data_IF_581238968819
#
_entry.id   IF_581238968819
#
_cell.length_a   1.000
_cell.length_b   1.000
_cell.length_c   1.000
_cell.angle_alpha   90.00
_cell.angle_beta   90.00
_cell.angle_gamma   90.00
#
_symmetry.space_group_name_H-M   'P 1'
#
loop_
_entity.id
_entity.type
_entity.pdbx_description
1 polymer ?
#
# COMPACT_ATOMS: atom_id res chain seq x y z
N UNK A 1 15.53 -19.43 18.01
CA UNK A 1 16.28 -18.18 16.52
C UNK A 1 16.38 -18.46 15.37
N UNK A 2 17.75 -19.16 15.25
CA UNK A 2 17.96 -19.16 13.86
C UNK A 2 16.89 -20.48 12.92
N UNK A 3 15.92 -21.18 13.73
CA UNK A 3 15.35 -21.99 13.45
C UNK A 3 14.13 -21.62 12.67
N UNK A 4 13.74 -20.67 14.13
CA UNK A 4 12.69 -19.69 13.01
C UNK A 4 12.77 -18.74 11.93
N UNK A 5 14.04 -18.25 12.01
CA UNK A 5 14.37 -17.30 10.97
C UNK A 5 13.99 -18.23 9.58
N UNK A 6 14.74 -19.22 9.70
CA UNK A 6 14.51 -19.84 8.19
C UNK A 6 12.98 -20.35 8.11
N UNK A 7 12.36 -21.04 9.13
CA UNK A 7 10.81 -21.31 9.20
C UNK A 7 10.07 -20.29 8.65
N UNK A 8 10.37 -19.17 9.26
CA UNK A 8 9.94 -17.74 8.49
C UNK A 8 10.41 -17.38 6.89
N UNK A 9 11.27 -17.76 6.30
CA UNK A 9 11.32 -17.56 4.86
C UNK A 9 11.00 -18.49 4.01
N UNK A 10 11.04 -19.90 4.52
CA UNK A 10 9.97 -20.72 4.30
C UNK A 10 8.77 -20.57 3.88
N UNK A 11 8.07 -20.14 5.08
CA UNK A 11 6.85 -19.94 4.97
C UNK A 11 6.22 -18.69 4.10
N UNK A 12 7.26 -17.63 4.49
CA UNK A 12 7.19 -16.35 3.25
C UNK A 12 7.37 -16.52 1.81
N UNK A 13 8.40 -16.87 1.43
CA UNK A 13 8.63 -17.57 -0.11
C UNK A 13 7.29 -18.32 -0.62
N UNK A 14 6.67 -19.39 0.69
CA UNK A 14 5.34 -20.17 0.40
C UNK A 14 4.18 -19.39 0.00
N UNK A 15 3.71 -18.37 0.77
CA UNK A 15 2.94 -17.79 0.82
C UNK A 15 2.84 -16.41 -0.33
N UNK A 16 3.78 -15.74 -0.55
CA UNK A 16 4.41 -14.89 -1.64
C UNK A 16 3.80 -15.79 -3.01
N UNK A 17 4.28 -16.42 -3.07
CA UNK A 17 3.96 -17.54 -4.14
C UNK A 17 2.55 -17.50 -4.62
N UNK A 18 1.83 -18.47 -3.42
CA UNK A 18 0.46 -17.98 -3.44
C UNK A 18 -0.82 -17.18 -3.57
N UNK A 19 -0.36 -15.49 -2.82
CA UNK A 19 -0.67 -14.31 -3.35
C UNK A 19 -0.32 -13.65 -4.28
N UNK A 20 0.59 -14.12 -4.98
CA UNK A 20 1.01 -13.56 -6.18
C UNK A 20 -0.05 -14.35 -7.44
N UNK A 21 0.04 -15.47 -7.02
CA UNK A 21 -0.94 -16.75 -8.11
C UNK A 21 -2.49 -15.65 -8.36
N UNK A 22 -2.73 -15.40 -7.11
CA UNK A 22 -4.37 -14.67 -7.00
C UNK A 22 -4.31 -13.25 -7.46
N UNK A 23 -3.29 -12.28 -6.99
CA UNK A 23 -3.16 -11.04 -8.04
C UNK A 23 -2.89 -11.59 -9.47
N UNK A 24 -2.24 -12.12 -9.64
CA UNK A 24 -2.33 -12.54 -11.32
C UNK A 24 -3.57 -12.88 -11.98
N UNK A 25 -4.55 -14.10 -11.33
CA UNK A 25 -5.63 -14.29 -11.45
C UNK A 25 -6.63 -13.17 -11.68
N UNK A 26 -6.80 -12.55 -10.66
CA UNK A 26 -8.04 -11.81 -10.60
C UNK A 26 -7.55 -10.67 -11.28
N UNK A 27 -6.60 -9.95 -11.39
CA UNK A 27 -5.95 -8.42 -11.85
C UNK A 27 -6.02 -8.74 -13.36
N UNK A 28 -5.40 -10.08 -13.87
CA UNK A 28 -4.67 -9.88 -15.59
C UNK A 28 -5.71 -10.92 -15.82
N UNK A 29 -6.22 -12.22 -15.47
CA UNK A 29 -6.91 -13.56 -16.08
C UNK A 29 -8.11 -13.28 -16.08
N UNK A 30 -9.06 -14.14 -17.52
CA UNK A 30 -10.26 -14.31 -18.20
C UNK A 30 -10.97 -14.91 -16.71
N UNK A 31 -12.32 -14.17 -16.46
CA UNK A 31 -13.12 -15.04 -15.71
C UNK A 31 -13.57 -15.66 -17.17
N UNK A 32 -14.39 -16.89 -16.34
CA UNK A 32 -15.27 -17.70 -17.17
C UNK A 32 -15.88 -17.26 -18.50
N UNK A 33 -16.08 -16.03 -18.79
CA UNK A 33 -16.39 -14.80 -20.20
C UNK A 33 -15.43 -14.56 -21.16
N UNK A 34 -14.16 -15.52 -21.09
CA UNK A 34 -13.06 -15.20 -21.91
C UNK A 34 -12.31 -13.79 -22.61
N UNK A 35 -12.96 -13.01 -21.62
CA UNK A 35 -12.19 -11.81 -22.08
C UNK A 35 -10.62 -11.50 -21.00
N UNK A 36 -9.43 -11.23 -21.57
CA UNK A 36 -8.76 -10.80 -20.68
C UNK A 36 -8.98 -9.43 -20.09
N UNK A 37 -8.46 -9.04 -19.13
CA UNK A 37 -8.54 -7.86 -18.33
C UNK A 37 -7.25 -7.25 -17.96
N UNK A 38 -7.20 -6.07 -17.81
CA UNK A 38 -6.03 -5.05 -16.96
C UNK A 38 -6.57 -4.27 -15.77
N UNK A 39 -6.42 -5.04 -14.49
CA UNK A 39 -7.09 -4.12 -13.41
C UNK A 39 -5.69 -3.09 -12.68
N UNK A 40 -6.50 -2.62 -11.93
CA UNK A 40 -5.52 -1.71 -10.95
C UNK A 40 -6.07 -2.24 -9.13
N UNK A 41 -5.15 -2.27 -8.71
CA UNK A 41 -5.26 -2.13 -6.84
C UNK A 41 -6.22 -1.52 -6.40
N UNK A 42 -6.93 -0.19 -7.37
CA UNK A 42 -8.30 0.49 -7.02
C UNK A 42 -9.44 -0.24 -7.85
N UNK A 43 -9.58 -1.10 -8.29
CA UNK A 43 -10.73 -1.67 -9.37
C UNK A 43 -10.52 -1.08 -10.49
N UNK A 44 -10.17 -0.38 -10.76
CA UNK A 44 -10.25 0.32 -12.06
C UNK A 44 -9.73 -0.12 -13.32
N UNK A 45 -10.34 -0.47 -14.74
CA UNK A 45 -10.19 -0.94 -15.41
C UNK A 45 -8.81 -0.21 -16.32
N UNK A 46 -7.87 -0.56 -16.56
CA UNK A 46 -6.75 0.12 -17.18
C UNK A 46 -6.62 0.12 -19.11
N UNK A 47 -7.49 -0.67 -19.57
CA UNK A 47 -8.05 -0.27 -20.98
C UNK A 47 -8.69 0.67 -21.16
N UNK A 48 -9.81 0.94 -20.29
CA UNK A 48 -10.26 2.16 -20.01
C UNK A 48 -9.86 3.69 -19.40
N UNK A 49 -9.46 3.39 -18.19
CA UNK A 49 -8.68 4.31 -17.35
C UNK A 49 -7.69 4.97 -17.99
N UNK A 50 -7.15 6.35 -18.20
CA UNK A 50 -6.75 6.87 -18.54
C UNK A 50 -6.09 8.30 -17.09
N UNK A 51 -4.84 7.86 -16.25
CA UNK A 51 -5.04 8.88 -15.40
C UNK A 51 -4.56 10.22 -15.85
N UNK A 52 -3.67 10.46 -17.19
CA UNK A 52 -2.84 11.44 -17.26
C UNK A 52 -3.91 12.52 -18.06
N UNK A 53 -5.27 12.07 -18.51
CA UNK A 53 -6.22 12.84 -18.59
C UNK A 53 -7.24 13.09 -17.84
N UNK A 54 -7.36 12.26 -16.05
CA UNK A 54 -8.52 12.61 -15.59
C UNK A 54 -9.63 11.12 -16.05
N UNK A 55 -9.64 10.71 -16.83
CA UNK A 55 -10.76 9.36 -17.05
C UNK A 55 -10.25 8.40 -16.44
N UNK A 56 -11.50 7.90 -15.32
CA UNK A 56 -11.14 7.09 -14.28
C UNK A 56 -12.12 5.92 -14.64
N UNK A 57 -12.01 4.79 -14.79
CA UNK A 57 -13.47 3.64 -15.12
C UNK A 57 -13.15 2.56 -14.22
N UNK A 58 -13.95 2.61 -13.29
CA UNK A 58 -13.90 1.71 -12.30
C UNK A 58 -15.06 0.46 -13.28
N UNK A 59 -14.82 -0.82 -12.40
CA UNK A 59 -15.50 -1.66 -13.11
C UNK A 59 -15.21 -2.91 -11.85
N UNK A 60 -16.82 -3.15 -11.66
CA UNK A 60 -17.10 -4.23 -10.49
C UNK A 60 -16.18 -5.75 -11.19
N UNK A 61 -15.82 -6.08 -11.98
CA UNK A 61 -15.15 -7.35 -12.89
C UNK A 61 -13.57 -6.78 -12.48
N UNK A 62 -13.06 -5.46 -11.89
CA UNK A 62 -11.73 -5.41 -11.42
C UNK A 62 -11.88 -5.17 -9.79
N UNK A 63 -13.28 -5.56 -9.16
CA UNK A 63 -13.30 -5.44 -7.70
C UNK A 63 -12.56 -6.85 -7.11
N UNK A 64 -12.70 -8.08 -7.97
CA UNK A 64 -11.67 -9.43 -7.54
C UNK A 64 -10.15 -8.50 -7.33
N UNK A 65 -9.53 -7.65 -8.13
CA UNK A 65 -8.30 -7.32 -8.25
C UNK A 65 -8.28 -6.38 -7.03
N UNK A 66 -9.16 -5.22 -6.72
CA UNK A 66 -8.99 -4.57 -5.44
C UNK A 66 -9.32 -4.95 -4.06
N UNK A 67 -9.70 -6.35 -4.44
CA UNK A 67 -9.58 -7.12 -2.51
C UNK A 67 -8.10 -8.08 -2.16
N UNK A 68 -7.60 -8.45 -3.76
CA UNK A 68 -6.04 -9.56 -3.80
C UNK A 68 -5.29 -8.50 -3.40
N UNK A 69 -5.20 -7.42 -4.08
CA UNK A 69 -4.42 -6.56 -4.30
C UNK A 69 -4.19 -5.76 -2.93
N UNK A 70 -5.13 -5.11 -2.16
CA UNK A 70 -5.27 -4.53 -0.83
C UNK A 70 -4.74 -5.50 0.44
N UNK A 71 -4.72 -6.96 0.22
CA UNK A 71 -4.48 -7.49 1.26
C UNK A 71 -3.13 -8.67 0.85
N UNK A 72 -2.77 -7.88 -0.26
CA UNK A 72 -1.45 -8.44 -0.68
C UNK A 72 -0.17 -7.39 -0.15
N UNK A 73 -0.49 -6.65 -0.24
CA UNK A 73 0.12 -4.97 0.12
C UNK A 73 0.25 -4.53 1.42
N UNK A 74 -0.84 -5.05 2.24
CA UNK A 74 -0.25 -5.17 3.82
C UNK A 74 0.41 -6.68 4.59
N UNK A 75 0.13 -7.31 3.87
CA UNK A 75 0.73 -8.60 3.76
C UNK A 75 1.92 -8.12 3.65
N UNK A 76 2.40 -8.16 2.92
CA UNK A 76 3.77 -7.77 2.37
C UNK A 76 4.55 -6.68 2.83
N UNK A 77 4.23 -5.60 3.36
CA UNK A 77 4.41 -4.79 4.45
C UNK A 77 4.65 -5.20 5.94
N UNK A 78 4.06 -5.89 6.59
CA UNK A 78 3.97 -6.34 7.58
C UNK A 78 5.54 -7.40 7.66
N UNK A 79 5.27 -8.54 6.30
CA UNK A 79 6.69 -9.34 6.46
C UNK A 79 7.95 -8.23 5.91
N UNK A 80 8.08 -6.94 5.48
CA UNK A 80 9.02 -6.76 5.18
C UNK A 80 9.24 -6.17 7.01
N UNK A 81 8.65 -5.89 7.83
CA UNK A 81 8.63 -5.58 9.15
C UNK A 81 9.41 -6.46 10.18
N UNK A 82 8.77 -7.66 9.66
CA UNK A 82 9.09 -8.93 10.65
C UNK A 82 10.62 -9.40 9.83
N UNK A 83 10.50 -9.42 9.41
CA UNK A 83 11.66 -9.74 8.50
C UNK A 83 13.30 -8.56 9.31
N UNK A 84 13.17 -7.48 9.08
CA UNK A 84 13.31 -6.51 9.88
C UNK A 84 14.26 -6.81 11.24
N UNK A 85 13.00 -6.98 11.64
CA UNK A 85 13.12 -7.13 13.20
C UNK A 85 13.98 -8.73 13.61
N UNK A 86 13.78 -9.69 12.43
CA UNK A 86 14.70 -10.80 12.62
C UNK A 86 16.32 -10.29 12.43
N UNK A 87 16.76 -9.56 11.42
CA UNK A 87 17.66 -9.29 10.91
C UNK A 87 18.43 -8.80 12.07
N UNK A 88 17.68 -7.69 12.55
CA UNK A 88 18.11 -6.88 14.13
C UNK A 88 18.52 -8.30 14.94
N UNK A 89 17.82 -8.85 14.94
CA UNK A 89 17.97 -9.65 16.11
C UNK A 89 19.13 -10.74 16.25
N UNK A 90 19.36 -10.81 14.87
CA UNK A 90 19.99 -11.64 14.50
C UNK A 90 21.94 -11.30 14.47
N UNK A 91 21.76 -9.85 14.61
CA UNK A 91 22.96 -9.57 14.87
C UNK A 91 23.26 -9.17 16.54
N UNK A 92 22.06 -8.90 17.13
CA UNK A 92 22.01 -8.89 18.58
C UNK A 92 22.29 -9.87 19.08
N UNK A 93 21.90 -11.42 18.86
CA UNK A 93 22.53 -12.57 18.97
C UNK A 93 23.88 -12.93 18.79
N UNK A 94 24.17 -12.57 17.80
CA UNK A 94 26.08 -12.66 17.42
C UNK A 94 26.64 -12.08 18.27
N UNK A 95 26.63 -10.73 18.46
CA UNK A 95 27.21 -9.96 19.21
C UNK A 95 27.11 -10.39 20.75
N UNK A 96 25.83 -11.09 21.38
CA UNK A 96 26.35 -11.90 22.27
C UNK A 96 26.84 -13.10 22.71
N UNK A 97 26.81 -13.54 21.96
CA UNK A 97 27.84 -14.86 21.92
C UNK A 97 28.95 -14.58 21.49
N UNK A 98 29.20 -13.58 20.70
CA UNK A 98 30.89 -12.98 20.39
C UNK A 98 31.74 -13.00 21.58
N UNK A 99 30.45 -11.97 22.16
CA UNK A 99 31.38 -11.62 23.68
C UNK A 99 31.59 -12.63 24.98
N UNK A 100 30.75 -13.28 24.59
CA UNK A 100 30.45 -14.78 25.60
C UNK A 100 31.70 -15.56 25.36
N UNK A 101 31.65 -15.91 24.11
CA UNK A 101 32.75 -16.54 23.69
C UNK A 101 35.12 -15.98 23.45
N UNK A 102 34.78 -14.99 23.36
CA UNK A 102 36.19 -14.06 23.67
C UNK A 102 36.44 -13.41 25.08
N UNK A 103 35.80 -14.05 26.18
CA UNK A 103 35.56 -14.17 27.66
C UNK A 103 35.98 -12.55 28.27
N UNK A 104 35.10 -11.60 27.08
CA UNK A 104 34.90 -10.34 27.17
C UNK A 104 33.72 -10.26 28.61
N UNK A 105 33.82 -10.38 30.01
CA UNK A 105 33.38 -9.97 31.01
C UNK A 105 32.37 -9.43 30.58
N UNK A 106 31.03 -9.44 30.88
CA UNK A 106 30.26 -7.92 30.41
C UNK A 106 30.37 -7.49 32.18
N UNK A 107 31.07 -5.98 31.78
CA UNK A 107 31.83 -5.22 32.98
C UNK A 107 30.35 -5.05 33.82
N UNK A 108 29.76 -5.67 34.63
CA UNK A 108 28.99 -5.38 35.96
C UNK A 108 30.27 -4.88 36.99
N UNK A 109 29.98 -3.44 36.62
CA UNK A 109 30.56 -2.48 37.45
C UNK A 109 29.76 -2.91 38.78
N UNK A 110 29.89 -3.99 39.56
CA UNK A 110 30.05 -3.51 41.32
C UNK A 110 30.50 -5.36 41.38
N UNK A 111 31.75 -5.18 41.84
CA UNK A 111 32.32 -6.28 42.43
C UNK A 111 31.91 -6.67 43.80
N UNK A 112 30.90 -7.59 43.64
CA UNK A 112 30.46 -8.90 45.71
C UNK A 112 31.58 -9.77 45.49
N UNK A 113 32.17 -10.15 45.94
CA UNK A 113 32.40 -11.42 46.58
C UNK A 113 31.61 -12.22 46.56
N UNK A 114 31.76 -13.62 45.93
CA UNK A 114 30.62 -14.42 46.74
C UNK A 114 30.59 -15.46 44.98
N UNK A 115 31.20 -16.94 44.99
CA UNK A 115 30.63 -18.02 44.20
C UNK A 115 31.39 -18.11 43.27
N UNK A 116 32.06 -19.16 42.97
CA UNK A 116 32.37 -19.39 41.59
C UNK A 116 31.72 -19.43 40.77
N UNK A 117 31.16 -18.26 39.51
CA UNK A 117 30.98 -18.48 38.33
C UNK A 117 31.42 -19.59 37.53
N UNK A 118 30.73 -20.77 37.26
CA UNK A 118 30.51 -21.76 36.06
C UNK A 118 30.62 -20.92 35.02
N UNK A 119 31.36 -20.70 34.11
CA UNK A 119 31.39 -20.25 32.90
C UNK A 119 30.04 -21.23 31.93
N UNK A 120 28.66 -20.94 32.21
CA UNK A 120 27.56 -21.30 31.66
C UNK A 120 28.06 -21.19 30.10
N UNK A 121 28.56 -21.85 29.41
CA UNK A 121 28.40 -21.80 28.01
C UNK A 121 27.37 -22.78 27.53
N UNK A 122 26.17 -22.24 27.57
CA UNK A 122 25.23 -23.19 26.91
C UNK A 122 25.29 -23.30 25.56
N UNK A 123 24.62 -24.42 25.13
CA UNK A 123 24.47 -24.89 23.75
C UNK A 123 24.32 -23.97 22.89
N UNK A 124 24.04 -22.90 23.06
CA UNK A 124 23.87 -21.97 22.11
C UNK A 124 25.31 -21.00 21.50
N UNK A 125 26.55 -20.90 22.60
CA UNK A 125 27.33 -20.38 22.47
C UNK A 125 28.26 -21.42 21.75
N UNK A 126 27.86 -22.44 22.11
CA UNK A 126 28.82 -23.49 21.13
C UNK A 126 28.58 -23.61 19.73
N UNK A 127 27.19 -23.26 19.53
CA UNK A 127 27.00 -23.34 17.87
C UNK A 127 27.71 -21.82 17.59
N UNK A 128 26.63 -21.13 17.63
CA UNK A 128 27.69 -19.95 17.39
C UNK A 128 29.24 -19.48 17.30
N UNK A 129 29.69 -20.62 17.97
CA UNK A 129 30.86 -20.51 17.93
C UNK A 129 31.48 -21.26 16.60
N UNK A 130 30.63 -22.76 16.51
CA UNK A 130 30.89 -23.34 15.16
C UNK A 130 30.54 -22.45 14.28
N UNK A 131 29.39 -21.45 13.91
CA UNK A 131 29.01 -20.76 12.89
C UNK A 131 29.55 -19.59 12.53
N UNK A 132 30.57 -19.19 13.70
CA UNK A 132 31.83 -17.51 13.60
C UNK A 132 32.97 -18.09 12.89
N UNK A 133 33.02 -20.08 12.63
CA UNK A 133 34.08 -20.69 11.75
C UNK A 133 33.70 -20.74 10.70
N UNK A 134 32.29 -20.72 10.01
CA UNK A 134 31.70 -21.08 8.75
C UNK A 134 31.72 -19.84 7.89
N UNK A 135 31.52 -19.94 6.52
CA UNK A 135 31.22 -18.85 5.63
C UNK A 135 29.45 -17.95 6.07
N UNK A 136 28.95 -18.51 7.08
CA UNK A 136 27.74 -17.70 7.75
C UNK A 136 27.88 -16.60 8.79
N UNK A 137 29.63 -16.69 9.03
CA UNK A 137 29.45 -15.38 10.15
C UNK A 137 28.85 -14.12 9.99
N UNK A 138 28.37 -13.90 8.23
CA UNK A 138 28.02 -12.39 8.14
C UNK A 138 26.51 -12.72 7.95
N UNK A 139 25.92 -11.51 8.51
CA UNK A 139 24.19 -11.88 8.45
C UNK A 139 23.89 -11.71 6.83
N UNK A 140 24.47 -11.53 6.04
CA UNK A 140 24.18 -11.04 4.10
C UNK A 140 24.39 -13.21 3.85
N UNK A 141 25.69 -13.74 4.46
CA UNK A 141 25.89 -14.75 4.20
C UNK A 141 24.52 -15.57 4.53
N UNK A 142 24.42 -15.52 5.52
CA UNK A 142 23.36 -15.98 6.03
C UNK A 142 22.01 -16.32 5.22
N UNK A 143 21.24 -14.68 4.90
CA UNK A 143 20.50 -14.12 3.88
C UNK A 143 20.45 -15.32 2.79
N UNK A 144 21.98 -14.95 2.24
CA UNK A 144 21.59 -15.77 0.80
C UNK A 144 21.52 -17.14 0.43
N UNK A 145 21.68 -18.00 2.00
CA UNK A 145 21.31 -19.22 2.11
C UNK A 145 19.81 -19.13 2.10
N UNK A 146 19.12 -18.30 3.05
CA UNK A 146 17.91 -18.42 2.79
C UNK A 146 16.94 -18.61 1.61
N UNK A 147 17.85 -17.59 0.78
CA UNK A 147 17.25 -17.67 -0.83
C UNK A 147 17.56 -18.80 -1.21
N UNK A 148 18.46 -19.36 -0.97
CA UNK A 148 18.38 -20.73 -1.95
C UNK A 148 17.42 -21.95 -1.76
N UNK A 149 16.67 -21.85 -0.25
CA UNK A 149 15.64 -23.07 -0.56
C UNK A 149 14.88 -22.86 -1.63
N UNK A 150 14.58 -24.11 -2.33
CA UNK A 150 13.39 -24.56 -3.32
C UNK A 150 12.34 -23.63 -3.13
N UNK A 151 11.60 -23.08 -2.21
CA UNK A 151 10.88 -23.10 -2.30
C UNK A 151 10.50 -21.25 -2.55
N UNK A 152 11.69 -20.48 -2.20
CA UNK A 152 12.30 -19.17 -2.75
C UNK A 152 12.97 -19.39 -4.08
N UNK A 153 13.54 -20.24 -4.84
CA UNK A 153 13.90 -20.44 -5.94
C UNK A 153 12.45 -21.03 -7.40
N UNK A 154 11.64 -20.74 -6.84
CA UNK A 154 10.34 -21.53 -7.18
C UNK A 154 9.54 -20.08 -7.84
N UNK A 155 10.08 -18.76 -7.46
CA UNK A 155 9.24 -17.65 -7.39
C UNK A 155 10.25 -16.92 -8.39
N UNK A 156 10.16 -17.36 -10.04
CA UNK A 156 10.19 -16.65 -10.77
C UNK A 156 9.93 -16.15 -12.29
N UNK A 157 8.45 -15.42 -11.77
CA UNK A 157 7.82 -14.77 -11.95
C UNK A 157 8.92 -13.36 -13.04
N UNK A 158 8.81 -13.12 -14.11
CA UNK A 158 10.09 -12.18 -14.69
C UNK A 158 9.69 -10.53 -14.15
N UNK A 159 8.51 -10.44 -13.73
CA UNK A 159 8.10 -9.27 -13.71
C UNK A 159 8.30 -8.46 -11.90
N UNK A 160 7.93 -10.22 -11.18
CA UNK A 160 8.15 -9.99 -9.72
C UNK A 160 9.94 -10.02 -9.48
N UNK A 161 10.49 -10.95 -9.98
CA UNK A 161 12.11 -11.21 -10.08
C UNK A 161 11.97 -12.15 -8.76
N UNK A 162 13.57 -12.42 -8.42
CA UNK A 162 14.28 -13.45 -7.69
C UNK A 162 13.99 -12.66 -6.16
N UNK A 163 14.11 -13.74 -5.24
CA UNK A 163 13.99 -13.25 -3.50
C UNK A 163 15.78 -12.93 -3.19
N UNK A 164 16.04 -11.96 -2.93
CA UNK A 164 17.28 -11.55 -2.30
C UNK A 164 17.02 -10.64 -1.11
N UNK A 165 16.98 -11.58 -0.05
CA UNK A 165 17.17 -11.04 1.53
C UNK A 165 18.16 -10.44 1.92
N UNK A 166 19.34 -10.89 1.22
CA UNK A 166 20.83 -9.90 1.49
C UNK A 166 20.91 -8.80 1.19
N UNK A 167 19.82 -8.36 0.03
CA UNK A 167 19.91 -6.84 -0.03
C UNK A 167 18.90 -5.88 0.08
N UNK A 168 18.08 -6.25 1.07
CA UNK A 168 17.07 -5.89 1.89
C UNK A 168 17.57 -4.60 2.74
N UNK A 169 17.36 -3.45 2.34
CA UNK A 169 18.41 -2.52 3.60
C UNK A 169 16.94 -2.22 4.39
N UNK A 170 17.63 -1.57 5.55
CA UNK A 170 16.69 -0.89 6.56
C UNK A 170 16.50 0.25 6.65
N UNK A 171 16.99 1.21 5.59
CA UNK A 171 16.64 2.41 5.67
C UNK A 171 15.60 2.60 4.43
N UNK A 172 14.79 3.16 5.07
CA UNK A 172 13.31 3.97 4.31
C UNK A 172 13.85 5.26 3.62
N UNK A 173 14.41 5.01 1.98
CA UNK A 173 14.87 5.71 1.46
C UNK A 173 13.65 6.08 0.34
N UNK A 174 13.63 7.15 0.07
CA UNK A 174 12.31 7.83 0.23
C UNK A 174 12.97 7.59 -1.95
N UNK A 175 13.89 7.02 -2.53
CA UNK A 175 14.30 6.35 -3.30
C UNK A 175 14.55 5.03 -3.53
N UNK A 176 13.40 4.15 -3.61
CA UNK A 176 13.45 2.66 -3.43
C UNK A 176 14.20 1.49 -3.08
N UNK A 177 14.44 0.50 -2.58
CA UNK A 177 14.96 -0.70 -2.50
C UNK A 177 15.71 -1.06 -3.39
N UNK A 178 16.96 -0.88 -3.69
CA UNK A 178 17.49 -0.78 -4.60
C UNK A 178 17.68 -2.38 -5.46
N UNK A 179 16.89 -2.24 -6.52
CA UNK A 179 16.57 -3.61 -7.50
C UNK A 179 15.92 -4.50 -7.04
N UNK A 180 15.89 -4.42 -5.40
CA UNK A 180 14.96 -5.63 -4.44
C UNK A 180 14.00 -5.44 -4.68
N UNK A 181 13.44 -6.58 -5.41
CA UNK A 181 11.71 -6.66 -5.32
C UNK A 181 11.07 -7.99 -4.34
N UNK A 182 12.09 -8.14 -3.10
CA UNK A 182 11.50 -9.06 -2.44
C UNK A 182 10.30 -8.63 -1.51
N UNK A 183 10.00 -7.71 -1.28
CA UNK A 183 9.06 -7.08 -0.56
C UNK A 183 8.13 -5.83 -1.54
N UNK A 184 8.37 -6.26 -2.99
CA UNK A 184 7.58 -5.12 -3.38
C UNK A 184 6.08 -5.60 -3.57
N UNK A 185 5.24 -4.42 -3.01
CA UNK A 185 3.86 -4.37 -3.80
C UNK A 185 3.32 -5.35 -5.05
N UNK A 186 3.91 -5.83 -5.58
CA UNK A 186 3.85 -6.65 -7.00
C UNK A 186 3.68 -5.98 -8.60
N UNK A 187 4.36 -5.77 -9.50
CA UNK A 187 3.59 -4.97 -10.50
C UNK A 187 2.00 -5.16 -11.06
N UNK A 188 1.15 -6.19 -10.63
CA UNK A 188 0.13 -6.95 -10.99
C UNK A 188 -0.85 -5.69 -10.05
N UNK A 189 -0.51 -5.31 -8.60
CA UNK A 189 -1.31 -4.17 -7.90
C UNK A 189 -0.42 -3.06 -7.67
N UNK A 190 -0.17 -2.40 -9.16
CA UNK A 190 0.18 -0.99 -9.14
C UNK A 190 -1.02 -0.59 -9.81
N UNK A 191 -1.29 1.11 -9.57
CA UNK A 191 -1.83 1.68 -10.51
C UNK A 191 -2.08 1.61 -11.95
N UNK A 192 -3.06 2.10 -12.54
CA UNK A 192 -3.18 2.08 -13.87
C UNK A 192 -1.83 2.79 -14.58
N UNK A 193 -1.89 2.81 -15.36
CA UNK A 193 -0.56 3.34 -16.72
C UNK A 193 -1.03 5.00 -17.02
N UNK A 194 -0.54 6.02 -16.61
CA UNK A 194 -0.58 7.29 -17.30
C UNK A 194 -1.31 7.26 -18.53
N UNK A 195 -1.20 6.51 -19.63
CA UNK A 195 -1.75 6.38 -20.48
C UNK A 195 -3.10 5.41 -20.64
N UNK A 196 -2.89 4.22 -20.24
CA UNK A 196 -3.39 2.93 -19.72
C UNK A 196 -2.80 2.16 -20.18
N UNK A 197 -3.46 0.97 -21.07
CA UNK A 197 -3.05 -0.21 -21.78
C UNK A 197 -3.59 -0.60 -23.06
N UNK A 198 -2.81 -0.79 -24.10
CA UNK A 198 -3.48 -1.27 -25.18
C UNK A 198 -2.58 -2.68 -24.93
N UNK A 199 -3.75 -3.67 -26.17
CA UNK A 199 -3.18 -5.03 -26.41
C UNK A 199 -2.41 -4.83 -27.72
N UNK A 200 -1.10 -5.58 -28.15
CA UNK A 200 -0.71 -5.40 -29.40
C UNK A 200 0.04 -6.94 -29.15
N UNK A 201 -0.07 -7.79 -30.26
CA UNK A 201 0.39 -8.99 -30.85
C UNK A 201 -0.46 -9.54 -29.25
N UNK A 202 -1.48 -9.78 -28.91
CA UNK A 202 -2.27 -10.76 -28.16
C UNK A 202 -1.56 -10.75 -26.35
N UNK A 203 -0.62 -9.40 -26.44
CA UNK A 203 0.04 -8.85 -24.88
C UNK A 203 -0.88 -7.26 -24.62
N UNK A 204 -0.80 -7.05 -23.18
CA UNK A 204 -0.87 -5.94 -22.80
C UNK A 204 0.61 -4.84 -23.09
N UNK A 205 0.57 -3.98 -23.37
CA UNK A 205 1.51 -2.96 -23.29
C UNK A 205 1.12 -1.80 -22.66
N UNK A 206 1.50 -1.19 -21.32
CA UNK A 206 1.57 0.10 -20.78
C UNK A 206 2.11 1.06 -21.61
N UNK A 207 1.13 2.36 -21.60
CA UNK A 207 1.33 3.21 -22.15
C UNK A 207 1.65 4.36 -21.16
N UNK A 208 2.82 4.58 -21.03
CA UNK A 208 3.13 5.44 -20.00
C UNK A 208 3.95 7.21 -20.46
N UNK A 209 3.59 7.53 -21.77
CA UNK A 209 3.92 8.64 -22.59
C UNK A 209 3.06 9.72 -22.13
N UNK A 210 3.77 10.87 -21.47
CA UNK A 210 3.37 12.07 -21.17
C UNK A 210 2.49 12.86 -21.64
N UNK A 211 3.54 13.08 -22.93
CA UNK A 211 3.15 13.69 -23.90
C UNK A 211 1.63 13.46 -24.44
N UNK A 212 1.60 12.69 -24.99
CA UNK A 212 0.33 12.27 -25.76
C UNK A 212 -0.72 11.66 -24.46
N UNK A 213 -0.62 11.68 -22.95
CA UNK A 213 -1.52 11.89 -22.30
C UNK A 213 -1.59 13.07 -21.68
N UNK A 214 -1.57 14.26 -22.17
CA UNK A 214 -2.02 15.77 -21.56
C UNK A 214 -3.35 15.62 -20.64
N UNK A 215 -2.64 16.04 -19.56
CA UNK A 215 -4.04 16.45 -18.62
C UNK A 215 -5.44 17.34 -19.45
N UNK A 216 -6.97 16.41 -19.94
CA UNK A 216 -7.71 17.44 -20.21
C UNK A 216 -8.96 17.21 -19.12
N UNK A 217 -9.82 18.69 -19.33
CA UNK A 217 -11.16 18.66 -18.86
C UNK A 217 -12.21 18.10 -20.35
N UNK A 218 -12.67 16.46 -19.73
CA UNK A 218 -13.22 15.79 -20.43
C UNK A 218 -14.41 16.67 -20.87
N UNK A 219 -14.74 17.23 -19.94
CA UNK A 219 -16.29 17.54 -20.04
C UNK A 219 -16.56 19.01 -19.05
N UNK A 220 -17.62 19.86 -19.47
CA UNK A 220 -17.47 21.01 -18.93
C UNK A 220 -19.39 21.36 -18.65
N UNK A 221 -19.52 21.81 -17.84
CA UNK A 221 -21.09 21.93 -17.10
C UNK A 221 -21.86 22.78 -18.26
N UNK A 222 -23.36 23.00 -18.27
CA UNK A 222 -24.22 23.29 -19.30
C UNK A 222 -24.44 24.54 -18.73
N UNK A 223 -24.47 24.72 -17.56
CA UNK A 223 -24.28 26.09 -16.99
C UNK A 223 -23.38 26.44 -15.24
N UNK A 224 -23.39 27.50 -14.74
CA UNK A 224 -22.28 28.05 -14.03
C UNK A 224 -23.44 28.10 -12.54
N UNK A 225 -24.69 27.19 -12.94
CA UNK A 225 -25.56 26.80 -11.90
C UNK A 225 -25.12 25.93 -10.68
N UNK A 226 -25.06 25.76 -9.96
CA UNK A 226 -24.06 25.17 -8.82
C UNK A 226 -24.67 23.73 -8.77
N UNK A 227 -23.77 22.77 -9.18
CA UNK A 227 -23.85 21.39 -9.05
C UNK A 227 -24.30 21.30 -7.73
N UNK A 228 -25.19 19.88 -7.27
CA UNK A 228 -24.91 19.29 -6.14
C UNK A 228 -23.80 18.80 -5.11
N UNK A 229 -23.66 20.14 -4.45
CA UNK A 229 -22.43 20.02 -3.34
C UNK A 229 -22.38 18.36 -2.27
N UNK A 230 -21.95 17.42 -2.66
CA UNK A 230 -21.61 16.31 -1.62
C UNK A 230 -20.10 16.50 -1.02
N UNK A 231 -20.13 16.51 0.27
CA UNK A 231 -19.12 16.57 1.38
C UNK A 231 -18.84 15.11 1.35
N UNK A 232 -17.56 14.52 0.35
CA UNK A 232 -17.83 13.48 1.48
C UNK A 232 -16.15 13.06 2.08
N UNK A 233 -15.80 12.10 2.82
CA UNK A 233 -14.71 11.66 4.19
C UNK A 233 -13.68 11.35 2.58
N UNK A 234 -12.72 12.11 2.13
CA UNK A 234 -11.74 10.87 1.26
C UNK A 234 -10.91 10.40 2.28
N UNK A 235 -10.74 9.06 2.65
CA UNK A 235 -9.74 8.22 3.37
C UNK A 235 -8.39 8.34 2.80
N UNK A 236 -8.04 8.67 1.25
CA UNK A 236 -7.32 8.37 0.87
C UNK A 236 -6.99 6.71 -0.05
N UNK A 237 -6.19 7.00 -0.64
CA UNK A 237 -6.03 5.75 -1.83
C UNK A 237 -4.98 4.73 -1.29
N UNK A 238 -4.44 4.91 0.02
CA UNK A 238 -3.46 4.18 0.46
C UNK A 238 -4.56 3.95 1.92
N UNK A 239 -3.78 2.90 2.82
CA UNK A 239 -4.30 1.85 3.96
C UNK A 239 -4.03 2.94 5.37
N UNK A 240 -3.02 3.35 4.85
CA UNK A 240 -1.81 4.04 6.10
C UNK A 240 -2.74 5.51 6.21
N UNK A 241 -2.96 6.32 4.91
CA UNK A 241 -3.69 7.70 5.08
C UNK A 241 -5.10 7.72 6.04
N UNK A 242 -5.84 6.30 6.11
CA UNK A 242 -6.92 6.82 6.82
C UNK A 242 -6.92 6.89 7.66
N UNK A 243 -5.82 6.25 8.57
CA UNK A 243 -4.98 6.18 9.65
C UNK A 243 -4.86 7.37 10.44
N UNK A 244 -3.61 7.90 9.13
CA UNK A 244 -2.87 9.49 9.45
C UNK A 244 -4.29 10.77 9.57
N UNK A 245 -5.18 10.69 8.86
CA UNK A 245 -6.20 11.34 8.68
C UNK A 245 -6.73 11.63 9.38
N UNK A 246 -7.62 10.57 10.27
CA UNK A 246 -8.10 10.13 11.48
C UNK A 246 -7.66 10.34 12.47
N UNK A 247 -6.38 10.04 12.97
CA UNK A 247 -5.88 10.55 13.84
C UNK A 247 -5.27 12.07 14.08
N UNK A 248 -5.15 12.77 12.92
CA UNK A 248 -5.50 14.49 13.09
C UNK A 248 -6.46 15.07 13.23
N UNK A 249 -7.62 14.51 12.39
CA UNK A 249 -9.04 14.58 12.90
C UNK A 249 -9.37 14.45 14.21
N UNK A 250 -8.93 13.52 15.33
CA UNK A 250 -9.27 13.18 16.54
C UNK A 250 -8.20 14.50 17.30
N UNK A 251 -6.98 14.56 16.89
CA UNK A 251 -6.18 15.55 17.58
C UNK A 251 -6.64 16.86 17.41
N UNK A 252 -7.89 16.99 16.55
CA UNK A 252 -8.10 18.37 16.37
C UNK A 252 -9.23 18.85 17.48
N UNK A 253 -9.96 17.70 17.55
CA UNK A 253 -10.96 17.46 18.70
C UNK A 253 -10.80 17.67 20.03
N UNK A 254 -9.52 17.25 20.51
CA UNK A 254 -8.84 17.20 21.98
C UNK A 254 -7.93 18.63 21.95
N UNK A 255 -8.01 19.48 21.67
CA UNK A 255 -7.00 20.90 21.51
C UNK A 255 -7.78 22.22 22.03
N UNK A 256 -9.09 21.41 22.84
CA UNK A 256 -10.38 22.45 23.04
C UNK A 256 -10.60 22.25 24.42
N UNK A 257 -9.38 22.42 25.65
CA UNK A 257 -9.79 23.06 26.89
C UNK A 257 -10.16 23.93 26.94
N UNK A 258 -11.02 24.78 26.96
CA UNK A 258 -11.08 26.44 27.37
C UNK A 258 -12.02 27.42 26.71
N UNK A 259 -13.34 27.51 27.52
CA UNK A 259 -14.28 28.40 26.96
C UNK A 259 -15.45 28.59 26.41
N UNK A 260 -16.51 28.52 26.85
CA UNK A 260 -17.58 28.13 25.71
C UNK A 260 -18.30 29.46 25.13
N UNK A 261 -19.17 28.81 24.07
CA UNK A 261 -19.67 30.03 23.31
C UNK A 261 -20.07 29.43 22.14
N UNK A 262 -21.31 29.28 21.43
CA UNK A 262 -21.87 28.34 20.36
C UNK A 262 -21.28 29.21 19.11
N UNK A 263 -21.45 27.87 17.75
CA UNK A 263 -20.38 28.10 16.58
C UNK A 263 -19.86 27.54 15.74
N UNK A 264 -20.52 26.25 16.14
CA UNK A 264 -19.39 25.15 15.38
C UNK A 264 -19.88 25.41 14.04
N UNK A 265 -18.30 25.99 13.18
CA UNK A 265 -17.89 26.05 12.06
C UNK A 265 -15.90 25.92 11.75
N UNK A 266 -15.85 24.78 12.16
CA UNK A 266 -14.49 24.66 11.91
C UNK A 266 -13.43 23.15 10.88
N UNK A 267 -13.18 23.49 9.75
CA UNK A 267 -13.34 22.93 8.74
C UNK A 267 -12.52 21.75 8.82
N UNK A 268 -13.58 20.49 9.20
CA UNK A 268 -12.54 19.29 8.45
C UNK A 268 -12.03 19.40 6.72
N UNK A 269 -10.91 18.63 6.61
CA UNK A 269 -10.50 18.74 4.90
C UNK A 269 -11.06 17.54 4.08
N UNK A 270 -12.61 18.00 4.23
CA UNK A 270 -13.59 17.25 3.08
C UNK A 270 -13.25 17.81 2.14
N UNK A 271 -12.72 17.35 1.47
CA UNK A 271 -12.94 17.50 -0.02
C UNK A 271 -14.30 17.99 -0.88
N UNK A 272 -14.73 19.00 -1.22
CA UNK A 272 -15.67 18.88 -1.81
C UNK A 272 -16.05 18.38 -2.87
N UNK A 273 -16.69 18.09 -3.37
CA UNK A 273 -17.28 17.26 -4.89
C UNK A 273 -18.75 17.75 -5.17
N UNK A 274 -18.54 18.58 -6.80
CA UNK A 274 -19.70 18.21 -7.22
C UNK A 274 -20.25 17.52 -7.59
N UNK A 275 -21.32 17.38 -7.89
CA UNK A 275 -22.49 16.85 -9.28
C UNK A 275 -23.19 17.37 -10.45
N UNK A 276 -22.43 17.39 -11.76
CA UNK A 276 -23.45 18.43 -12.41
C UNK A 276 -23.74 17.94 -14.30
N UNK A 277 -24.71 18.16 -14.48
CA UNK A 277 -25.29 18.04 -15.36
C UNK A 277 -23.98 18.37 -17.34
N UNK A 278 -24.22 17.41 -17.74
CA UNK A 278 -23.32 17.48 -19.11
C UNK A 278 -23.48 17.86 -20.46
N UNK A 279 -22.83 18.92 -21.04
CA UNK A 279 -22.78 19.03 -22.74
C UNK A 279 -21.55 18.56 -23.25
N UNK A 280 -21.20 17.43 -24.10
CA UNK A 280 -20.04 17.03 -25.25
C UNK A 280 -19.88 18.25 -25.84
N UNK A 281 -18.20 18.83 -25.21
CA UNK A 281 -17.36 19.06 -26.87
C UNK A 281 -16.34 18.19 -27.47
N UNK A 282 -17.06 18.15 -28.88
CA UNK A 282 -16.50 17.27 -29.74
C UNK A 282 -15.07 17.62 -29.90
N UNK A 283 -14.09 17.09 -29.51
CA UNK A 283 -13.06 17.38 -29.57
C UNK A 283 -11.92 16.03 -30.59
N UNK A 284 -11.25 16.49 -31.59
CA UNK A 284 -10.50 15.57 -32.42
C UNK A 284 -9.43 15.16 -32.16
N UNK A 285 -10.43 13.59 -30.87
CA UNK A 285 -9.25 12.78 -30.97
C UNK A 285 -9.49 11.55 -31.69
N UNK A 286 -8.24 10.73 -32.36
CA UNK A 286 -8.97 9.46 -32.67
C UNK A 286 -9.75 8.71 -31.68
N UNK A 287 -9.92 8.70 -30.23
CA UNK A 287 -10.66 7.92 -28.99
C UNK A 287 -11.71 8.81 -28.25
N UNK A 288 -12.74 9.15 -29.67
CA UNK A 288 -13.86 9.43 -29.58
C UNK A 288 -14.64 8.86 -28.87
N UNK A 289 -14.19 8.08 -27.43
CA UNK A 289 -15.32 7.34 -27.30
C UNK A 289 -16.67 7.12 -26.79
N UNK A 290 -17.76 7.19 -27.77
CA UNK A 290 -19.31 7.06 -27.43
C UNK A 290 -19.30 6.46 -26.61
N UNK A 291 -18.73 5.18 -25.79
CA UNK A 291 -18.94 4.67 -24.91
C UNK A 291 -19.03 5.34 -23.40
N UNK A 292 -18.26 6.49 -23.47
CA UNK A 292 -17.40 7.07 -22.59
C UNK A 292 -18.83 8.14 -22.35
N UNK A 293 -19.38 8.87 -23.32
CA UNK A 293 -20.19 9.81 -23.27
C UNK A 293 -21.84 8.82 -23.36
N UNK A 294 -22.28 7.77 -23.31
CA UNK A 294 -23.66 7.16 -22.80
C UNK A 294 -23.42 6.91 -21.51
N UNK A 295 -21.95 6.31 -21.02
CA UNK A 295 -21.84 6.07 -19.88
C UNK A 295 -21.92 7.23 -18.67
N UNK A 296 -21.96 8.66 -19.32
CA UNK A 296 -21.66 9.62 -18.58
C UNK A 296 -23.14 9.97 -18.44
N UNK A 297 -23.85 9.58 -19.66
CA UNK A 297 -25.48 9.81 -19.74
C UNK A 297 -26.56 9.02 -18.54
N UNK A 298 -25.69 7.59 -18.96
CA UNK A 298 -26.42 6.71 -18.04
C UNK A 298 -26.25 6.53 -16.57
N UNK A 299 -24.86 6.81 -15.89
CA UNK A 299 -24.61 6.84 -15.07
C UNK A 299 -24.49 7.72 -13.70
N UNK A 300 -25.50 8.61 -13.62
CA UNK A 300 -26.40 9.45 -12.51
C UNK A 300 -25.25 10.81 -12.23
N UNK A 301 -24.39 10.87 -13.48
CA UNK A 301 -24.38 12.53 -13.84
C UNK A 301 -22.53 12.27 -13.58
N UNK A 302 -21.98 13.72 -13.64
CA UNK A 302 -20.09 13.96 -13.53
C UNK A 302 -19.93 14.37 -12.24
N UNK A 303 -19.47 13.80 -11.54
CA UNK A 303 -18.74 14.31 -10.04
C UNK A 303 -17.29 15.19 -10.65
N UNK A 304 -17.25 16.44 -10.30
CA UNK A 304 -16.09 17.02 -10.32
C UNK A 304 -15.07 17.49 -9.05
N UNK A 305 -13.83 17.55 -8.86
CA UNK A 305 -13.05 17.75 -7.57
C UNK A 305 -12.21 19.40 -8.60
N UNK A 306 -12.47 20.20 -7.76
CA UNK A 306 -11.63 21.50 -8.55
C UNK A 306 -10.57 21.34 -7.26
N UNK A 307 -9.39 21.31 -8.30
CA UNK A 307 -8.18 21.71 -7.90
C UNK A 307 -8.35 22.90 -7.58
N UNK A 308 -8.05 23.46 -6.23
CA UNK A 308 -7.50 24.56 -5.46
C UNK A 308 -6.17 24.78 -6.05
N UNK A 309 -6.37 26.54 -6.64
CA UNK A 309 -5.06 27.14 -7.10
C UNK A 309 -4.01 26.99 -5.84
N UNK A 310 -3.56 26.25 -5.13
CA UNK A 310 -2.42 27.18 -4.45
C UNK A 310 -1.32 27.57 -4.90
N UNK A 311 -1.20 28.53 -4.71
CA UNK A 311 -0.67 30.14 -4.72
C UNK A 311 1.11 29.59 -4.54
N UNK A 312 1.38 28.62 -5.62
CA UNK A 312 3.31 28.41 -5.21
C UNK A 312 3.25 28.07 -6.60
N UNK A 313 3.88 28.68 -7.16
CA UNK A 313 4.77 29.08 -8.48
C UNK A 313 5.54 27.61 -8.63
N UNK A 314 4.87 26.37 -9.24
CA UNK A 314 5.74 25.36 -9.44
C UNK A 314 5.72 25.34 -11.10
N UNK A 315 7.56 25.33 -10.94
CA UNK A 315 7.72 25.13 -12.31
C UNK A 315 8.01 24.22 -13.34
N UNK A 316 6.84 23.23 -12.83
CA UNK A 316 6.66 21.71 -13.27
C UNK A 316 5.56 21.30 -14.20
N UNK A 317 5.69 21.01 -15.35
CA UNK A 317 4.74 20.88 -16.41
C UNK A 317 3.85 19.75 -15.85
N UNK A 318 3.68 19.34 -14.90
CA UNK A 318 2.75 18.16 -14.10
C UNK A 318 1.94 18.53 -13.85
N UNK A 319 1.40 20.23 -13.57
CA UNK A 319 0.49 20.81 -12.72
C UNK A 319 -0.48 21.65 -13.75
N UNK A 320 -0.60 21.15 -14.63
CA UNK A 320 -2.06 21.51 -15.87
C UNK A 320 -3.55 21.60 -15.20
N UNK A 321 -3.91 22.50 -14.75
CA UNK A 321 -5.06 23.33 -14.29
C UNK A 321 -6.12 22.20 -14.76
N UNK A 322 -6.11 20.84 -15.11
CA UNK A 322 -7.65 20.47 -15.18
C UNK A 322 -7.85 19.93 -14.39
N UNK A 323 -9.46 20.00 -13.58
CA UNK A 323 -9.95 19.26 -12.93
C UNK A 323 -10.25 17.87 -13.08
N UNK A 324 -10.17 16.96 -11.76
CA UNK A 324 -10.93 15.83 -11.60
C UNK A 324 -12.09 15.35 -11.95
N UNK A 325 -12.16 14.64 -12.85
CA UNK A 325 -13.52 14.77 -13.31
C UNK A 325 -14.14 12.92 -13.86
N UNK A 326 -14.87 12.69 -12.46
CA UNK A 326 -15.48 11.12 -12.75
C UNK A 326 -16.92 10.85 -13.24
N UNK A 327 -17.51 9.36 -12.99
CA UNK A 327 -18.90 9.41 -13.42
C UNK A 327 -19.51 9.48 -11.94
N UNK A 328 -21.13 9.86 -11.61
CA UNK A 328 -21.07 9.38 -10.33
C UNK A 328 -21.42 8.21 -9.70
N UNK A 329 -21.79 7.39 -10.48
CA UNK A 329 -22.13 5.86 -10.23
C UNK A 329 -20.70 5.09 -9.59
N UNK A 330 -19.31 5.10 -10.80
CA UNK A 330 -18.11 4.64 -10.27
C UNK A 330 -17.87 5.33 -9.42
N UNK A 331 -17.77 6.62 -9.45
CA UNK A 331 -17.57 7.47 -8.05
C UNK A 331 -17.71 6.81 -6.45
N UNK A 332 -18.99 6.52 -6.31
CA UNK A 332 -19.92 5.98 -5.35
C UNK A 332 -19.39 4.85 -4.75
N UNK A 333 -19.63 3.72 -5.87
CA UNK A 333 -19.16 2.60 -5.79
C UNK A 333 -17.74 2.25 -5.20
N UNK A 334 -16.80 3.15 -5.69
CA UNK A 334 -15.52 3.48 -5.14
C UNK A 334 -15.19 3.96 -3.88
N UNK A 335 -16.45 5.23 -3.54
CA UNK A 335 -16.31 5.43 -2.08
C UNK A 335 -16.82 4.37 -1.01
N UNK A 336 -17.92 3.62 -1.49
CA UNK A 336 -18.83 2.39 -0.77
C UNK A 336 -18.02 1.44 -0.34
N UNK A 337 -16.80 0.74 -1.40
CA UNK A 337 -16.57 -0.05 -1.03
C UNK A 337 -15.06 0.55 -0.26
N UNK A 338 -14.14 1.60 -0.62
CA UNK A 338 -13.43 2.71 0.21
C UNK A 338 -13.83 2.13 1.96
N UNK A 339 -15.32 2.68 1.90
CA UNK A 339 -15.84 3.35 3.93
C UNK A 339 -15.83 1.63 4.14
N UNK A 340 -16.33 0.58 3.85
CA UNK A 340 -16.77 -0.52 4.12
C UNK A 340 -15.05 -1.17 4.21
N UNK A 341 -14.23 -1.01 3.20
CA UNK A 341 -13.12 -1.60 3.86
C UNK A 341 -12.16 -0.79 5.22
N UNK A 342 -12.35 0.51 4.95
CA UNK A 342 -11.83 1.17 6.06
C UNK A 342 -12.38 0.60 7.44
N UNK A 343 -13.90 0.80 7.59
CA UNK A 343 -15.01 0.41 8.45
C UNK A 343 -14.68 -1.16 9.21
N UNK A 344 -14.16 -2.22 8.50
CA UNK A 344 -13.81 -3.34 9.30
C UNK A 344 -11.76 -3.36 9.44
N UNK A 345 -11.29 -2.41 8.87
CA UNK A 345 -9.88 -2.35 9.92
C UNK A 345 -10.11 -1.24 10.86
N UNK A 346 -11.20 -0.76 11.14
CA UNK A 346 -11.31 0.28 12.41
C UNK A 346 -11.91 -0.90 13.42
N UNK A 347 -12.69 -1.70 12.82
CA UNK A 347 -13.41 -2.73 14.09
C UNK A 347 -12.45 -4.02 14.38
N UNK A 348 -11.31 -4.35 13.47
CA UNK A 348 -10.56 -5.09 13.62
C UNK A 348 -9.42 -4.89 14.65
N UNK A 349 -8.81 -4.03 13.65
CA UNK A 349 -7.16 -3.48 14.25
C UNK A 349 -7.53 -2.69 15.35
N UNK A 350 -8.67 -1.72 15.61
CA UNK A 350 -8.29 -0.22 16.88
C UNK A 350 -9.60 -0.23 17.45
N UNK A 351 -10.58 -0.80 17.35
CA UNK A 351 -11.62 -0.84 18.32
C UNK A 351 -11.89 -2.15 18.99
N UNK A 352 -11.49 -3.30 18.57
CA UNK A 352 -11.34 -4.89 18.88
C UNK A 352 -10.30 -4.92 19.95
N UNK A 353 -9.53 -3.84 19.50
CA UNK A 353 -8.67 -3.71 21.33
C UNK A 353 -9.16 -2.85 22.72
N UNK A 354 -9.95 -2.06 22.43
CA UNK A 354 -10.38 -1.40 23.31
C UNK A 354 -11.76 -1.64 23.15
N UNK A 355 -12.56 -2.55 23.38
CA UNK A 355 -13.96 -3.05 22.99
C UNK A 355 -13.94 -4.41 23.27
N UNK A 356 -14.61 -4.79 24.49
CA UNK A 356 -14.46 -6.65 24.50
C UNK A 356 -16.03 -6.64 25.14
N UNK A 357 -17.13 -7.48 24.19
CA UNK A 357 -17.98 -7.71 25.03
C UNK A 357 -18.20 -8.69 25.97
N UNK A 358 -18.65 -8.06 27.47
CA UNK A 358 -18.85 -9.21 28.80
C UNK A 358 -18.15 -8.59 29.87
N UNK A 359 -17.11 -7.97 30.00
CA UNK A 359 -16.17 -8.01 30.98
C UNK A 359 -16.21 -6.33 31.63
N UNK A 360 -16.26 -6.01 32.13
CA UNK A 360 -15.48 -4.83 33.53
C UNK A 360 -14.54 -4.08 32.67
N UNK A 361 -13.90 -3.21 31.37
CA UNK A 361 -12.89 -3.18 31.01
C UNK A 361 -12.36 -2.13 32.10
N UNK A 362 -10.77 -2.46 31.96
CA UNK A 362 -10.21 -1.27 32.31
C UNK A 362 -9.70 -0.30 31.23
N UNK A 363 -9.86 0.96 31.65
CA UNK A 363 -8.90 1.76 30.34
C UNK A 363 -7.96 1.50 30.00
N UNK A 364 -7.65 1.67 28.57
CA UNK A 364 -6.09 1.45 28.09
C UNK A 364 -5.81 2.58 27.81
N UNK A 365 -4.34 2.77 27.82
CA UNK A 365 -3.92 4.12 27.24
C UNK A 365 -4.11 4.11 25.56
N UNK A 366 -4.23 4.87 25.21
CA UNK A 366 -4.33 4.99 23.31
C UNK A 366 -5.97 4.61 23.08
N UNK A 367 -7.04 4.24 24.05
CA UNK A 367 -8.65 3.78 23.99
C UNK A 367 -9.18 5.14 24.71
N UNK A 368 -8.72 6.22 24.21
CA UNK A 368 -9.84 7.51 24.57
C UNK A 368 -10.53 7.70 23.73
#
# INVERSE_FOLDING_TARGET
>A
YLRWFEEWAEDFCRKKKHKLKDAIQKCRKKDNSSEERYCDLNGYDCEKTKRGRNKYRWDHKCTGCFRSCSHFVNWIDNQKQQFLKQKEQFDEQKKKYINVINGASVSRSRKRRGTTTTNYDGYESKFYDKLKDTNYKNVENFLKKLNDEDVCKKITDEKEGTIHFEKVNSASSTSGDGSNKTFDHTEYCQACPWCGVKKQNGTWKRKEDMDKCQPKNLYKPESDDVGTLINFLYSGDEETEIEKKLKEFCKIQNGSDGSGGGGGGGNSDSQDLADERYKSKGVDDEDDDLEYENEVKSSGGLCILKKEKKGVEETNPQNNHADIQKTFNPFFYYWVVHMLKDSIHWRTKRLKSCISNGTTMKCRNGCH
#
